data_IF_982124201946
#
_entry.id   IF_982124201946
#
_cell.length_a   1.000
_cell.length_b   1.000
_cell.length_c   1.000
_cell.angle_alpha   90.00
_cell.angle_beta   90.00
_cell.angle_gamma   90.00
#
_symmetry.space_group_name_H-M   'P 1'
#
loop_
_entity.id
_entity.type
_entity.pdbx_description
1 polymer ?
#
# COMPACT_ATOMS: atom_id res chain seq x y z
N UNK A 1 -18.16 33.46 22.63
CA UNK A 1 -17.10 34.05 23.05
C UNK A 1 -17.21 32.80 23.65
N UNK A 2 -16.35 31.72 22.59
CA UNK A 2 -15.26 31.35 22.06
C UNK A 2 -14.35 31.22 23.90
N UNK A 3 -14.17 29.58 23.79
CA UNK A 3 -12.70 29.11 24.48
C UNK A 3 -12.91 27.47 24.22
N UNK A 4 -12.60 26.92 23.69
CA UNK A 4 -11.43 25.95 23.84
C UNK A 4 -12.17 24.40 23.41
N UNK A 5 -12.84 24.15 22.83
CA UNK A 5 -12.64 22.46 21.93
C UNK A 5 -11.19 21.95 20.93
N UNK A 6 -10.41 21.97 21.64
CA UNK A 6 -8.97 21.73 21.25
C UNK A 6 -9.04 20.42 21.79
N UNK A 7 -9.63 19.16 21.26
CA UNK A 7 -9.22 17.86 21.22
C UNK A 7 -7.79 18.08 20.93
N UNK A 8 -7.18 17.53 22.23
CA UNK A 8 -5.53 17.45 21.98
C UNK A 8 -5.41 15.99 21.62
N UNK A 9 -4.77 16.84 19.81
CA UNK A 9 -4.59 15.76 18.98
C UNK A 9 -3.37 15.11 20.10
N UNK A 10 -2.96 14.10 20.16
CA UNK A 10 -1.76 13.47 20.59
C UNK A 10 -1.20 13.16 19.55
N UNK A 11 -0.20 13.54 19.05
CA UNK A 11 1.05 13.46 18.27
C UNK A 11 1.55 12.12 18.81
N UNK A 12 1.45 11.30 19.70
CA UNK A 12 2.24 10.55 19.89
C UNK A 12 1.63 9.17 18.97
N UNK A 13 0.66 9.02 18.61
CA UNK A 13 0.35 7.49 17.52
C UNK A 13 0.80 8.05 16.79
N UNK A 14 0.86 9.47 15.88
CA UNK A 14 1.50 9.58 14.39
C UNK A 14 3.46 9.43 14.56
N UNK A 15 3.82 10.37 15.52
CA UNK A 15 4.95 10.20 15.82
C UNK A 15 5.59 9.05 16.04
N UNK A 16 4.90 7.73 16.57
CA UNK A 16 5.27 6.68 16.84
C UNK A 16 5.27 6.60 15.56
N UNK A 17 4.26 5.80 15.20
CA UNK A 17 3.79 5.34 13.29
C UNK A 17 5.17 5.81 12.58
N UNK A 18 5.21 7.23 12.48
CA UNK A 18 6.49 7.66 11.16
C UNK A 18 8.13 7.32 11.93
N UNK A 19 8.03 7.53 13.53
CA UNK A 19 9.42 7.12 14.25
C UNK A 19 9.62 5.52 13.75
N UNK A 20 8.52 4.55 13.90
CA UNK A 20 9.25 2.85 13.45
C UNK A 20 9.36 3.10 11.98
N UNK A 21 8.39 3.82 11.20
CA UNK A 21 9.13 3.67 9.57
C UNK A 21 10.25 3.85 9.63
N UNK A 22 10.54 4.92 10.24
CA UNK A 22 12.00 5.96 9.81
C UNK A 22 13.20 4.77 10.70
N UNK A 23 13.01 4.21 11.55
CA UNK A 23 13.70 3.02 12.23
C UNK A 23 13.77 1.92 11.55
N UNK A 24 13.21 1.15 10.93
CA UNK A 24 13.39 0.42 9.73
C UNK A 24 13.94 0.61 8.96
N UNK A 25 13.40 1.70 7.88
CA UNK A 25 13.96 2.41 7.08
C UNK A 25 15.26 2.62 6.68
N UNK A 26 15.94 3.03 7.87
CA UNK A 26 17.47 3.17 8.21
C UNK A 26 18.06 2.05 9.02
N UNK A 27 17.51 1.06 9.35
CA UNK A 27 18.28 -0.31 9.75
C UNK A 27 18.08 -0.57 8.52
N UNK A 28 17.04 -0.44 7.31
CA UNK A 28 17.21 -1.67 6.09
C UNK A 28 18.25 -0.79 5.07
N UNK A 29 18.41 0.72 5.07
CA UNK A 29 19.39 1.31 4.35
C UNK A 29 20.98 0.88 4.94
N UNK A 30 20.98 1.14 6.24
CA UNK A 30 22.55 0.94 6.72
C UNK A 30 23.08 -0.16 7.42
N UNK A 31 21.82 -1.32 7.30
CA UNK A 31 22.18 -2.50 7.97
C UNK A 31 23.61 -2.71 9.21
N UNK A 32 23.21 -2.00 10.34
CA UNK A 32 23.61 -2.02 11.18
C UNK A 32 24.06 -3.34 11.85
N UNK A 33 23.93 -4.33 11.56
CA UNK A 33 23.96 -5.45 12.04
C UNK A 33 24.65 -7.23 11.18
N UNK A 34 25.19 -5.90 10.14
CA UNK A 34 25.67 -6.92 9.38
C UNK A 34 25.05 -7.09 7.88
N UNK A 35 25.86 -7.94 7.17
CA UNK A 35 24.65 -8.09 6.17
C UNK A 35 23.56 -8.81 5.30
N UNK A 36 22.69 -9.30 6.53
CA UNK A 36 21.56 -10.20 6.51
C UNK A 36 20.58 -8.99 7.43
N UNK A 37 21.22 -7.91 8.02
CA UNK A 37 20.43 -7.02 8.93
C UNK A 37 19.93 -6.40 8.21
N UNK A 38 19.44 -5.88 6.00
CA UNK A 38 18.66 -4.95 5.88
C UNK A 38 18.01 -6.03 5.49
N UNK A 39 17.43 -6.72 5.26
CA UNK A 39 16.16 -7.95 4.89
C UNK A 39 15.33 -8.09 6.43
N UNK A 40 16.30 -8.06 7.41
CA UNK A 40 15.34 -8.21 8.74
C UNK A 40 14.91 -7.31 8.84
N UNK A 41 15.17 -5.54 8.90
CA UNK A 41 14.55 -4.28 8.68
C UNK A 41 13.40 -4.11 7.83
N UNK A 42 14.05 -4.75 6.25
CA UNK A 42 12.26 -4.72 5.76
C UNK A 42 11.39 -5.46 5.98
N UNK A 43 11.83 -6.84 5.91
CA UNK A 43 10.28 -7.38 6.28
C UNK A 43 9.23 -7.50 7.46
N UNK A 44 10.25 -7.23 8.62
CA UNK A 44 9.88 -6.90 10.21
C UNK A 44 9.03 -5.82 9.81
N UNK A 45 9.55 -4.20 9.19
CA UNK A 45 8.73 -3.35 8.92
C UNK A 45 7.76 -3.27 8.46
N UNK A 46 7.73 -4.12 6.77
CA UNK A 46 6.54 -4.07 6.02
C UNK A 46 5.59 -5.27 7.16
N UNK A 47 5.67 -5.99 7.69
CA UNK A 47 4.74 -6.90 8.20
C UNK A 47 3.97 -6.42 9.29
N UNK A 48 4.96 -5.64 9.98
CA UNK A 48 4.12 -5.00 11.29
C UNK A 48 2.99 -4.31 11.16
N UNK A 49 3.92 -3.10 9.44
CA UNK A 49 2.84 -1.81 8.41
C UNK A 49 2.01 -2.62 8.37
N UNK A 50 1.64 -3.95 7.72
CA UNK A 50 0.77 -4.34 7.34
C UNK A 50 -0.36 -4.99 7.84
N UNK A 51 0.07 -5.41 8.89
CA UNK A 51 -0.72 -6.14 9.73
C UNK A 51 -1.59 -4.65 10.60
N UNK A 52 -0.91 -4.11 10.97
CA UNK A 52 -1.47 -2.96 11.25
C UNK A 52 -2.48 -1.93 10.25
N UNK A 53 -2.53 -1.88 8.80
CA UNK A 53 -3.55 -1.33 8.64
C UNK A 53 -4.40 -2.23 8.30
N UNK A 54 -4.32 -3.80 8.00
CA UNK A 54 -5.06 -4.66 8.19
C UNK A 54 -6.18 -4.87 9.66
N UNK A 55 -5.74 -4.65 10.62
CA UNK A 55 -6.36 -4.26 12.07
C UNK A 55 -7.00 -3.66 12.10
N UNK A 56 -6.66 -1.85 11.57
CA UNK A 56 -7.16 -1.12 11.78
C UNK A 56 -8.65 -1.41 10.64
N UNK A 57 -8.00 -1.53 9.44
CA UNK A 57 -9.54 -1.69 8.15
C UNK A 57 -10.74 -2.57 8.87
N UNK A 58 -10.07 -3.45 9.58
CA UNK A 58 -11.58 -4.09 10.26
C UNK A 58 -11.81 -3.76 11.34
N UNK A 59 -11.48 -3.32 12.61
CA UNK A 59 -11.89 -2.18 13.52
C UNK A 59 -12.80 -1.32 12.99
N UNK A 60 -12.61 -0.59 12.26
CA UNK A 60 -13.12 0.26 11.62
C UNK A 60 -14.67 -0.18 10.38
N UNK A 61 -14.07 -1.22 9.55
CA UNK A 61 -15.04 -2.21 9.53
C UNK A 61 -16.55 -2.32 10.63
N UNK A 62 -16.08 -3.11 11.50
CA UNK A 62 -17.06 -3.65 12.84
C UNK A 62 -17.33 -2.67 13.31
N UNK A 63 -17.21 -1.34 13.21
CA UNK A 63 -17.87 0.01 13.62
C UNK A 63 -19.03 0.71 12.84
N UNK A 64 -19.14 0.24 11.91
CA UNK A 64 -20.08 0.84 11.32
C UNK A 64 -21.58 -0.33 10.75
N UNK A 65 -22.22 0.59 10.84
CA UNK A 65 -24.05 -0.63 10.93
C UNK A 65 -23.99 -1.40 9.34
N UNK A 66 -24.60 -3.09 9.50
CA UNK A 66 -24.53 -3.46 8.11
C UNK A 66 -25.13 -2.40 6.80
N UNK A 67 -26.19 -1.79 7.05
CA UNK A 67 -26.66 -1.13 6.42
C UNK A 67 -26.43 0.36 5.45
N UNK A 68 -25.07 0.51 6.41
CA UNK A 68 -24.00 1.74 5.96
C UNK A 68 -23.05 1.41 4.54
N UNK A 69 -23.24 2.58 3.65
CA UNK A 69 -22.92 2.70 2.58
C UNK A 69 -21.22 2.36 3.02
N UNK A 70 -20.85 2.49 4.06
CA UNK A 70 -19.24 2.68 4.31
C UNK A 70 -18.96 0.80 4.82
N UNK A 71 -19.85 0.45 5.31
CA UNK A 71 -19.42 -0.67 5.74
C UNK A 71 -18.78 -1.73 4.48
N UNK A 72 -19.66 -1.75 3.44
CA UNK A 72 -19.37 -2.61 2.33
C UNK A 72 -18.10 -2.14 2.21
N UNK A 73 -17.45 -0.96 1.75
CA UNK A 73 -16.31 0.02 1.34
C UNK A 73 -15.30 -0.95 2.32
N UNK A 74 -15.35 -0.83 3.83
CA UNK A 74 -14.31 -1.40 4.67
C UNK A 74 -14.62 -2.84 4.87
N UNK A 75 -15.35 -3.18 4.63
CA UNK A 75 -15.12 -4.80 4.26
C UNK A 75 -14.61 -5.57 3.12
N UNK A 76 -14.25 -4.65 2.23
CA UNK A 76 -13.74 -4.67 1.00
C UNK A 76 -12.02 -4.89 1.41
N UNK A 77 -11.97 -3.28 1.68
CA UNK A 77 -10.66 -2.76 1.74
C UNK A 77 -10.07 -3.76 2.96
N UNK A 78 -10.63 -4.26 4.22
CA UNK A 78 -10.32 -4.57 5.15
C UNK A 78 -10.33 -6.27 4.77
N UNK A 79 -10.57 -7.45 3.91
CA UNK A 79 -10.50 -8.17 3.19
C UNK A 79 -8.87 -8.30 2.53
N UNK A 80 -9.00 -7.21 2.10
CA UNK A 80 -8.04 -6.51 0.96
C UNK A 80 -6.72 -6.82 1.66
N UNK A 81 -6.45 -5.89 2.24
CA UNK A 81 -5.20 -5.51 3.56
C UNK A 81 -4.84 -6.60 4.44
N UNK A 82 -5.75 -7.46 4.85
CA UNK A 82 -5.57 -8.50 5.22
C UNK A 82 -4.75 -10.03 4.32
N UNK A 83 -5.29 -9.68 3.18
CA UNK A 83 -4.45 -10.22 2.73
C UNK A 83 -3.10 -10.33 2.03
N UNK A 84 -2.85 -8.98 1.78
CA UNK A 84 -1.88 -8.32 1.92
C UNK A 84 -0.93 -8.35 3.48
N UNK A 85 -1.35 -8.62 4.59
CA UNK A 85 -0.71 -8.66 5.33
C UNK A 85 0.00 -10.05 5.55
N UNK A 86 -1.17 -10.89 5.02
CA UNK A 86 -0.70 -12.53 4.92
C UNK A 86 0.54 -12.83 4.09
N UNK A 87 0.34 -12.13 2.74
CA UNK A 87 1.23 -12.10 1.95
C UNK A 87 2.92 -11.82 2.52
N UNK A 88 2.62 -10.15 2.88
CA UNK A 88 3.90 -9.95 3.79
C UNK A 88 4.49 -10.82 4.44
N UNK A 89 3.60 -11.95 5.26
CA UNK A 89 4.54 -12.79 6.55
C UNK A 89 4.92 -13.49 5.91
N UNK A 90 3.96 -14.35 4.68
CA UNK A 90 4.69 -15.69 4.00
C UNK A 90 5.81 -15.40 3.24
N UNK A 91 6.08 -14.29 2.34
CA UNK A 91 7.49 -13.05 1.91
C UNK A 91 8.51 -13.16 2.93
N UNK A 92 8.15 -12.54 4.14
CA UNK A 92 9.10 -12.44 5.01
C UNK A 92 9.68 -13.93 5.84
N UNK A 93 9.10 -14.72 6.01
CA UNK A 93 8.93 -16.22 6.29
C UNK A 93 10.00 -17.31 5.11
N UNK A 94 10.04 -16.97 3.49
CA UNK A 94 10.62 -17.44 3.00
C UNK A 94 11.86 -16.91 2.74
N UNK A 95 11.89 -15.42 2.60
CA UNK A 95 13.37 -14.68 2.38
C UNK A 95 13.88 -14.25 3.14
N UNK A 96 13.62 -14.56 4.78
CA UNK A 96 14.04 -14.81 5.71
C UNK A 96 14.83 -16.48 6.32
N UNK A 97 14.12 -17.55 5.89
CA UNK A 97 14.25 -17.97 6.30
C UNK A 97 14.69 -19.50 5.59
N UNK A 98 14.43 -19.12 3.92
CA UNK A 98 15.25 -19.97 2.99
C UNK A 98 15.95 -19.43 2.10
N UNK A 99 17.07 -18.40 2.91
CA UNK A 99 18.41 -17.40 1.80
C UNK A 99 17.82 -17.00 0.75
N UNK A 100 16.27 -16.67 0.36
CA UNK A 100 15.87 -15.63 -1.00
C UNK A 100 15.50 -16.49 -1.93
N UNK A 101 15.42 -17.84 -1.60
CA UNK A 101 15.06 -18.52 -2.55
C UNK A 101 13.61 -19.38 -2.56
N UNK A 102 12.89 -18.44 -3.46
CA UNK A 102 11.31 -18.05 -3.23
C UNK A 102 11.18 -18.79 -4.48
N UNK A 103 9.98 -20.36 -4.23
CA UNK A 103 9.49 -20.63 -5.20
C UNK A 103 8.66 -19.79 -6.22
N UNK A 104 8.88 -19.02 -7.18
CA UNK A 104 7.99 -18.23 -7.93
C UNK A 104 7.39 -19.22 -9.23
N UNK A 105 6.00 -19.28 -9.12
CA UNK A 105 5.51 -18.31 -7.94
C UNK A 105 4.92 -19.33 -6.46
N UNK A 106 4.91 -18.63 -5.88
CA UNK A 106 4.35 -18.53 -3.84
C UNK A 106 3.03 -18.42 -3.59
N UNK A 107 2.91 -19.12 -2.15
CA UNK A 107 1.62 -19.05 -1.22
C UNK A 107 1.74 -17.60 -0.96
N UNK A 108 2.64 -16.40 -1.10
CA UNK A 108 2.61 -15.04 -1.09
C UNK A 108 1.42 -14.81 -2.14
N UNK A 109 2.34 -15.03 -3.45
CA UNK A 109 1.47 -14.77 -5.10
C UNK A 109 0.12 -14.65 -4.78
N UNK A 110 -0.08 -15.83 -4.23
CA UNK A 110 -1.82 -16.07 -4.07
C UNK A 110 -2.95 -15.78 -3.44
N UNK A 111 -1.81 -15.00 -1.99
CA UNK A 111 -3.03 -13.72 -1.42
C UNK A 111 -2.04 -12.56 -1.91
N UNK A 112 -1.70 -12.12 -2.30
CA UNK A 112 -1.30 -10.36 -2.78
C UNK A 112 -2.65 -10.30 -4.39
N UNK A 113 -2.12 -11.97 -5.64
CA UNK A 113 -3.65 -11.52 -6.25
C UNK A 113 -4.55 -11.85 -6.01
N UNK A 114 -5.04 -11.98 -4.79
CA UNK A 114 -6.57 -12.13 -4.31
C UNK A 114 -6.94 -11.05 -3.81
N UNK A 115 -5.86 -10.10 -3.28
CA UNK A 115 -5.96 -9.18 -2.07
C UNK A 115 -6.26 -7.57 -3.18
N UNK A 116 -5.78 -7.81 -4.30
CA UNK A 116 -5.93 -6.19 -5.44
C UNK A 116 -7.09 -6.19 -5.94
N UNK A 117 -8.07 -6.93 -6.23
CA UNK A 117 -9.37 -6.80 -6.80
C UNK A 117 -9.99 -6.35 -6.00
N UNK A 118 -9.96 -6.88 -4.43
CA UNK A 118 -10.65 -6.55 -3.02
C UNK A 118 -10.38 -4.95 -2.54
N UNK A 119 -8.80 -4.45 -2.76
CA UNK A 119 -8.67 -3.31 -1.98
C UNK A 119 -8.98 -2.54 -3.60
N UNK A 120 -9.17 -2.74 -5.08
CA UNK A 120 -9.45 -1.83 -5.79
C UNK A 120 -11.16 -1.79 -5.78
N UNK A 121 -11.74 -2.99 -5.20
CA UNK A 121 -13.35 -2.86 -5.12
C UNK A 121 -14.14 -1.83 -4.55
N UNK A 122 -12.66 -2.02 -2.72
CA UNK A 122 -13.54 -0.96 -1.88
C UNK A 122 -12.82 0.17 -2.29
N UNK A 123 -12.01 0.70 -2.95
CA UNK A 123 -11.70 2.07 -3.19
C UNK A 123 -12.18 2.77 -4.08
N UNK A 124 -12.99 1.71 -5.17
CA UNK A 124 -13.75 2.09 -6.51
C UNK A 124 -15.06 2.31 -5.64
N UNK A 125 -16.11 1.34 -4.98
CA UNK A 125 -16.93 1.95 -4.37
C UNK A 125 -16.84 3.23 -3.54
N UNK A 126 -15.72 3.53 -3.14
CA UNK A 126 -15.62 4.51 -1.95
C UNK A 126 -15.32 6.18 -3.20
N UNK A 127 -14.52 6.24 -4.42
CA UNK A 127 -14.76 6.60 -5.57
C UNK A 127 -16.24 7.18 -6.00
N UNK A 128 -17.15 6.17 -5.86
CA UNK A 128 -18.33 6.38 -6.53
C UNK A 128 -18.97 7.01 -5.20
N UNK A 129 -19.02 6.45 -4.13
CA UNK A 129 -19.77 7.49 -3.11
C UNK A 129 -19.66 8.89 -2.69
N UNK A 130 -18.38 9.73 -3.47
CA UNK A 130 -17.78 11.08 -3.18
C UNK A 130 -19.08 11.41 -4.06
N UNK A 131 -19.23 11.12 -5.32
CA UNK A 131 -20.53 12.05 -6.36
C UNK A 131 -19.96 12.82 -6.89
N UNK A 132 -18.62 13.00 -6.84
CA UNK A 132 -17.62 14.23 -6.98
C UNK A 132 -18.11 14.52 -8.67
N UNK A 133 -18.20 15.62 -9.34
CA UNK A 133 -18.16 16.27 -10.81
C UNK A 133 -16.88 15.89 -11.07
N UNK A 134 -16.86 15.84 -12.48
CA UNK A 134 -15.76 15.71 -13.13
C UNK A 134 -14.87 17.29 -13.37
N UNK A 135 -14.61 17.82 -12.25
CA UNK A 135 -13.77 19.02 -12.49
C UNK A 135 -12.25 19.10 -13.27
N UNK A 136 -11.64 20.03 -13.19
CA UNK A 136 -10.36 20.57 -13.68
C UNK A 136 -9.04 19.86 -12.61
N UNK A 137 -9.58 19.24 -11.51
CA UNK A 137 -8.68 18.48 -11.02
C UNK A 137 -8.57 16.82 -11.24
N UNK A 138 -9.64 16.28 -11.57
CA UNK A 138 -10.17 15.01 -11.76
C UNK A 138 -9.53 14.64 -13.45
N UNK A 139 -9.20 15.99 -14.28
CA UNK A 139 -8.72 16.04 -15.60
C UNK A 139 -6.88 15.59 -15.28
N UNK A 140 -6.88 16.50 -14.50
CA UNK A 140 -5.07 16.63 -14.38
C UNK A 140 -4.93 15.16 -13.84
N UNK A 141 -5.60 14.44 -12.33
CA UNK A 141 -5.43 13.33 -12.12
C UNK A 141 -5.55 12.37 -13.56
N UNK A 142 -6.32 12.50 -14.18
CA UNK A 142 -6.68 10.99 -15.33
C UNK A 142 -5.52 12.05 -16.73
N UNK A 143 -5.18 12.39 -16.37
CA UNK A 143 -3.74 13.18 -17.40
C UNK A 143 -2.69 12.40 -16.87
N UNK A 144 -2.38 12.80 -15.64
CA UNK A 144 -1.26 11.99 -14.90
C UNK A 144 -1.49 10.49 -14.86
N UNK A 145 -2.05 10.20 -14.93
CA UNK A 145 -2.68 8.39 -15.15
C UNK A 145 -2.08 7.85 -16.18
N UNK A 146 -2.58 8.94 -17.14
CA UNK A 146 -2.34 8.36 -18.71
C UNK A 146 -0.35 8.62 -18.93
N UNK A 147 -0.29 9.69 -18.82
CA UNK A 147 1.11 9.68 -18.64
C UNK A 147 1.82 8.41 -18.06
N UNK A 148 1.60 8.07 -16.70
CA UNK A 148 1.84 6.90 -16.31
C UNK A 148 1.50 5.31 -17.03
N UNK A 149 0.62 5.39 -17.38
CA UNK A 149 0.53 4.20 -17.90
C UNK A 149 1.01 4.29 -19.32
N UNK A 150 1.73 5.19 -19.88
CA UNK A 150 2.35 5.08 -20.99
C UNK A 150 3.55 4.70 -20.66
N UNK A 151 4.15 5.19 -18.97
CA UNK A 151 5.72 4.29 -18.92
C UNK A 151 5.65 3.42 -18.35
N UNK A 152 4.28 2.74 -17.58
CA UNK A 152 4.73 1.44 -17.28
C UNK A 152 4.35 0.68 -18.12
N UNK A 153 3.63 1.51 -19.20
CA UNK A 153 3.52 0.11 -20.57
C UNK A 153 4.76 -0.09 -21.22
N UNK A 154 5.77 0.67 -21.82
CA UNK A 154 6.68 1.38 -22.25
C UNK A 154 7.96 0.78 -21.22
N UNK A 155 8.41 1.06 -19.71
CA UNK A 155 9.38 0.75 -19.22
C UNK A 155 9.24 -1.27 -18.76
N UNK A 156 7.72 -1.18 -18.30
CA UNK A 156 7.52 -2.32 -17.35
C UNK A 156 6.81 -3.87 -18.49
N UNK A 157 5.74 -3.68 -19.16
CA UNK A 157 4.83 -4.25 -20.02
C UNK A 157 5.73 -4.84 -20.96
N UNK A 158 6.47 -3.59 -22.00
CA UNK A 158 7.02 -3.96 -23.08
C UNK A 158 7.51 -4.97 -23.05
N UNK A 159 8.89 -4.86 -22.24
CA UNK A 159 9.78 -6.28 -22.08
C UNK A 159 9.40 -7.39 -21.93
N UNK A 160 8.37 -7.24 -20.80
CA UNK A 160 7.71 -8.61 -20.35
C UNK A 160 7.33 -9.28 -21.41
N UNK A 161 6.80 -8.69 -22.16
CA UNK A 161 5.28 -9.07 -23.25
C UNK A 161 6.82 -9.32 -24.50
N UNK A 162 7.39 -8.86 -25.09
CA UNK A 162 8.45 -8.49 -26.23
C UNK A 162 9.57 -10.07 -26.20
N UNK A 163 10.21 -9.96 -25.01
CA UNK A 163 11.02 -10.70 -24.41
C UNK A 163 10.69 -11.59 -23.13
N UNK A 164 9.15 -12.35 -23.85
CA UNK A 164 9.23 -13.23 -22.07
C UNK A 164 10.00 -14.56 -22.28
N UNK A 165 10.64 -14.82 -20.82
CA UNK A 165 11.31 -15.53 -20.05
C UNK A 165 10.80 -17.34 -20.86
N UNK A 166 11.84 -18.37 -21.20
CA UNK A 166 11.18 -19.15 -21.12
C UNK A 166 10.60 -20.35 -20.00
N UNK A 167 10.33 -19.39 -19.68
CA UNK A 167 9.45 -19.86 -17.97
C UNK A 167 7.74 -20.26 -17.94
N UNK A 168 7.35 -21.00 -17.06
CA UNK A 168 6.05 -21.26 -17.23
C UNK A 168 5.00 -20.42 -17.71
N UNK A 169 4.06 -21.34 -18.27
CA UNK A 169 2.88 -20.25 -18.46
C UNK A 169 2.32 -19.18 -17.53
N UNK A 170 2.39 -19.69 -16.32
CA UNK A 170 1.64 -18.78 -14.87
C UNK A 170 2.67 -18.23 -14.70
N UNK A 171 4.14 -17.90 -14.70
CA UNK A 171 4.81 -16.94 -14.29
C UNK A 171 4.91 -15.91 -15.02
N UNK A 172 4.78 -15.67 -16.51
CA UNK A 172 4.20 -14.96 -17.58
C UNK A 172 2.96 -14.20 -17.17
N UNK A 173 1.76 -14.93 -16.78
CA UNK A 173 0.74 -14.43 -16.29
C UNK A 173 0.70 -13.82 -15.33
N UNK A 174 1.38 -14.02 -14.34
CA UNK A 174 1.92 -12.91 -13.23
C UNK A 174 2.96 -11.89 -13.35
N UNK A 175 3.43 -12.25 -14.13
CA UNK A 175 4.62 -11.05 -14.24
C UNK A 175 3.86 -9.66 -15.38
N UNK A 176 2.37 -10.31 -15.93
CA UNK A 176 2.09 -9.22 -16.22
C UNK A 176 0.90 -8.64 -15.58
N UNK A 177 -0.17 -9.80 -14.52
CA UNK A 177 -0.64 -9.29 -13.82
C UNK A 177 -0.38 -8.37 -13.04
N UNK A 178 0.81 -8.46 -12.33
CA UNK A 178 1.02 -7.00 -11.45
C UNK A 178 1.60 -6.29 -11.41
N UNK A 179 2.13 -5.74 -12.56
CA UNK A 179 2.11 -4.20 -13.67
C UNK A 179 0.91 -3.95 -13.83
N UNK A 180 -0.28 -4.65 -14.27
CA UNK A 180 -1.62 -4.47 -14.71
C UNK A 180 -2.35 -4.34 -13.25
N UNK A 181 -2.15 -4.52 -12.52
CA UNK A 181 -3.16 -4.68 -11.22
C UNK A 181 -2.55 -3.54 -10.40
N UNK A 182 -1.28 -3.33 -10.33
CA UNK A 182 -0.50 -2.48 -9.74
C UNK A 182 -1.12 -0.72 -10.25
N UNK A 183 -1.34 -0.85 -12.08
CA UNK A 183 -1.46 0.61 -12.30
C UNK A 183 -3.02 0.77 -12.23
N UNK A 184 -3.79 -0.40 -12.13
CA UNK A 184 -5.32 -0.12 -12.17
C UNK A 184 -5.52 0.56 -10.52
N UNK A 185 -4.92 -0.04 -9.54
CA UNK A 185 -4.97 -0.11 -8.43
C UNK A 185 -4.78 1.74 -8.36
N UNK A 186 -3.40 2.17 -8.87
CA UNK A 186 -2.90 3.55 -8.42
C UNK A 186 -3.62 4.31 -9.35
N UNK A 187 -4.34 4.20 -10.52
CA UNK A 187 -5.54 4.99 -10.90
C UNK A 187 -6.35 5.02 -10.07
N UNK A 188 -7.36 4.26 -9.25
CA UNK A 188 -8.50 4.45 -8.56
C UNK A 188 -7.97 4.90 -7.62
N UNK A 189 -6.96 5.11 -6.75
CA UNK A 189 -6.41 5.54 -5.74
C UNK A 189 -6.25 7.60 -5.61
N UNK A 190 -5.23 7.31 -7.35
CA UNK A 190 -5.03 8.50 -7.98
C UNK A 190 -6.43 9.58 -7.60
N UNK A 191 -7.57 9.00 -8.25
CA UNK A 191 -9.09 9.26 -8.26
C UNK A 191 -9.52 9.51 -7.03
N UNK A 192 -9.45 8.90 -6.39
CA UNK A 192 -10.16 9.12 -5.19
C UNK A 192 -9.36 10.31 -4.34
N UNK A 193 -7.91 10.12 -4.16
CA UNK A 193 -6.99 11.20 -3.80
C UNK A 193 -7.56 12.61 -3.78
N UNK A 194 -7.90 12.65 -5.60
CA UNK A 194 -8.15 14.31 -6.30
C UNK A 194 -9.20 14.49 -6.03
N UNK A 195 -10.56 13.49 -6.25
CA UNK A 195 -11.94 13.87 -5.81
C UNK A 195 -12.18 14.36 -4.03
N UNK A 196 -11.39 14.49 -3.01
CA UNK A 196 -11.34 14.67 -1.87
C UNK A 196 -10.77 16.09 -1.91
N UNK A 197 -11.86 16.88 -1.19
CA UNK A 197 -11.04 18.47 -1.15
C UNK A 197 -12.13 19.11 0.39
N UNK A 198 -11.45 19.37 1.06
CA UNK A 198 -12.16 19.95 2.56
C UNK A 198 -12.70 19.25 3.03
N UNK A 199 -12.92 19.37 4.75
CA UNK A 199 -13.83 18.68 5.48
C UNK A 199 -12.47 17.43 6.11
N UNK A 200 -13.28 17.51 7.34
CA UNK A 200 -12.40 16.60 8.19
C UNK A 200 -12.07 15.45 7.77
N UNK A 201 -12.55 14.67 7.31
CA UNK A 201 -12.62 13.08 6.46
C UNK A 201 -11.66 13.18 5.45
N UNK A 202 -11.80 13.80 5.04
CA UNK A 202 -11.06 14.04 3.14
C UNK A 202 -9.86 14.20 3.63
N UNK A 203 -9.00 14.77 4.45
CA UNK A 203 -7.34 13.79 4.66
C UNK A 203 -6.73 13.16 5.11
N UNK A 204 -7.92 12.11 6.00
CA UNK A 204 -7.45 10.77 6.00
C UNK A 204 -7.72 9.87 5.05
N UNK A 205 -9.18 9.86 4.11
CA UNK A 205 -8.78 9.25 3.13
C UNK A 205 -7.88 9.54 1.71
N UNK A 206 -7.54 10.89 1.68
CA UNK A 206 -6.70 10.81 0.79
C UNK A 206 -5.37 10.45 1.42
N UNK A 207 -4.75 9.79 2.40
CA UNK A 207 -3.77 9.31 2.92
C UNK A 207 -3.29 7.86 2.39
N UNK A 208 -4.54 7.27 3.26
CA UNK A 208 -5.20 5.95 2.90
C UNK A 208 -4.77 5.87 1.08
N UNK A 209 -5.21 6.46 0.42
CA UNK A 209 -5.31 6.42 -1.11
C UNK A 209 -4.21 6.81 -1.62
N UNK A 210 -3.00 8.37 -1.18
CA UNK A 210 -1.90 8.19 -1.48
C UNK A 210 -0.77 7.07 -1.06
N UNK A 211 -0.93 6.33 0.30
CA UNK A 211 -0.34 5.38 0.63
C UNK A 211 -0.45 4.27 -0.34
N UNK A 212 -1.77 3.99 -0.77
CA UNK A 212 -1.67 2.86 -1.47
C UNK A 212 -1.89 3.00 -3.09
N UNK A 213 -1.41 4.58 -3.38
CA UNK A 213 -0.78 4.80 -5.07
C UNK A 213 0.78 4.83 -4.68
N UNK A 214 1.15 4.80 -3.82
CA UNK A 214 2.97 5.30 -3.55
C UNK A 214 3.34 3.39 -3.15
N UNK A 215 2.38 2.36 -2.88
CA UNK A 215 2.58 1.22 -2.47
C UNK A 215 2.34 0.70 -4.35
N UNK A 216 1.54 0.74 -5.16
CA UNK A 216 1.05 0.29 -6.73
C UNK A 216 2.73 0.90 -7.26
N UNK A 217 3.26 1.83 -6.86
CA UNK A 217 4.11 2.48 -7.88
C UNK A 217 5.60 1.94 -7.51
N UNK A 218 5.72 1.30 -6.23
CA UNK A 218 6.38 0.85 -5.31
C UNK A 218 6.85 -0.70 -6.17
N UNK A 219 5.80 -1.41 -6.18
CA UNK A 219 5.66 -2.82 -7.07
C UNK A 219 5.89 -2.76 -8.39
N UNK A 220 5.61 -1.95 -9.18
CA UNK A 220 5.73 -0.90 -10.10
C UNK A 220 7.30 -1.10 -10.53
N UNK A 221 7.82 -0.87 -9.39
CA UNK A 221 9.87 0.20 -9.95
C UNK A 221 10.29 -1.62 -8.84
N UNK A 222 9.23 -2.34 -8.55
CA UNK A 222 10.16 -3.50 -7.84
C UNK A 222 9.62 -5.09 -9.46
N UNK A 223 8.99 -4.68 -10.12
CA UNK A 223 8.74 -5.32 -11.18
C UNK A 223 9.62 -5.15 -12.60
N UNK A 224 9.66 -3.36 -12.72
CA UNK A 224 11.35 -2.92 -13.30
C UNK A 224 12.67 -3.41 -12.85
N UNK A 225 12.83 -2.90 -11.71
CA UNK A 225 14.18 -3.86 -11.25
C UNK A 225 14.35 -4.97 -11.11
N UNK A 226 13.20 -5.80 -11.29
CA UNK A 226 13.17 -7.29 -11.18
C UNK A 226 13.50 -8.02 -12.38
N UNK A 227 13.17 -7.57 -13.46
CA UNK A 227 13.14 -7.71 -14.73
C UNK A 227 14.32 -7.59 -15.51
N UNK A 228 14.92 -6.32 -15.01
CA UNK A 228 16.20 -5.96 -15.61
C UNK A 228 17.57 -6.63 -14.49
N UNK A 229 17.57 -7.19 -13.82
CA UNK A 229 18.93 -8.06 -12.48
C UNK A 229 18.56 -6.51 -11.72
N UNK A 230 18.38 -5.81 -11.74
CA UNK A 230 18.45 -4.46 -10.57
C UNK A 230 18.48 -4.18 -9.08
N UNK A 231 17.32 -5.51 -8.71
CA UNK A 231 16.91 -5.69 -7.52
C UNK A 231 17.75 -6.36 -6.64
N UNK A 232 18.39 -5.67 -5.42
CA UNK A 232 19.10 -6.16 -4.49
C UNK A 232 18.55 -7.08 -3.53
N UNK A 233 18.57 -8.80 -3.31
CA UNK A 233 18.17 -9.44 -2.06
C UNK A 233 18.81 -9.40 -0.96
N UNK A 234 20.30 -9.49 -1.67
CA UNK A 234 21.63 -9.34 -0.18
C UNK A 234 21.70 -8.61 -0.16
N UNK A 235 22.75 -8.28 0.98
CA UNK A 235 23.80 -7.58 1.27
C UNK A 235 22.97 -5.67 1.00
N UNK A 236 23.56 -4.92 0.98
CA UNK A 236 23.29 -3.41 1.46
C UNK A 236 22.27 -3.33 -0.08
N UNK A 237 21.14 -3.02 0.22
CA UNK A 237 20.32 -2.48 -0.87
C UNK A 237 21.44 -1.02 -1.69
N UNK A 238 20.58 -1.25 -2.81
CA UNK A 238 21.29 -0.36 -4.15
C UNK A 238 20.40 0.55 -4.08
N UNK A 239 20.48 1.75 -4.74
CA UNK A 239 19.74 2.79 -4.85
C UNK A 239 18.22 2.62 -5.52
N UNK A 240 18.15 1.71 -6.53
CA UNK A 240 16.35 1.42 -7.04
C UNK A 240 16.26 0.73 -6.05
N UNK A 241 16.64 -0.37 -5.68
CA UNK A 241 16.32 -1.68 -4.38
C UNK A 241 15.82 -0.85 -2.92
N UNK A 242 16.34 0.55 -2.64
CA UNK A 242 15.74 1.47 -1.70
C UNK A 242 14.44 2.60 -2.18
N UNK A 243 14.45 3.08 -3.34
CA UNK A 243 13.62 3.68 -3.89
C UNK A 243 12.40 2.86 -4.17
N UNK A 244 12.51 1.74 -3.91
CA UNK A 244 11.33 0.03 -4.28
C UNK A 244 11.09 0.11 -2.41
N UNK A 245 11.61 -0.40 -1.61
CA UNK A 245 11.51 -0.81 -0.22
C UNK A 245 11.25 0.45 0.61
N UNK A 246 11.50 1.47 0.53
CA UNK A 246 11.57 2.36 1.62
C UNK A 246 10.47 3.44 1.56
N UNK A 247 9.72 3.38 0.10
CA UNK A 247 8.37 3.83 -0.16
C UNK A 247 7.28 2.81 -0.29
N UNK A 248 7.96 1.71 -0.30
CA UNK A 248 7.25 0.57 0.21
C UNK A 248 6.50 0.69 1.62
N UNK A 249 7.50 0.20 2.39
CA UNK A 249 7.11 0.48 3.87
C UNK A 249 6.53 1.94 4.28
N UNK A 250 6.70 3.43 3.48
CA UNK A 250 6.28 4.56 3.42
C UNK A 250 4.52 4.63 3.28
N UNK A 251 4.38 3.50 2.22
CA UNK A 251 2.99 3.66 1.85
C UNK A 251 1.98 2.97 2.52
N UNK A 252 2.32 1.66 3.73
CA UNK A 252 1.55 1.22 5.18
C UNK A 252 1.56 2.36 6.05
N UNK A 253 2.48 3.26 6.60
CA UNK A 253 2.38 3.77 7.02
C UNK A 253 1.58 5.36 7.12
N UNK A 254 1.56 5.97 5.78
CA UNK A 254 0.12 6.43 5.27
C UNK A 254 -1.16 6.16 5.80
N UNK A 255 -1.50 4.55 5.04
CA UNK A 255 -2.10 4.02 4.98
C UNK A 255 -2.75 3.70 6.96
N UNK A 256 -2.20 3.82 7.12
CA UNK A 256 -2.16 3.26 8.96
C UNK A 256 -2.39 4.55 9.96
N UNK A 257 -2.00 5.99 8.89
CA UNK A 257 -2.41 7.19 9.56
C UNK A 257 -3.52 7.39 8.99
N UNK A 258 -3.75 7.20 7.91
CA UNK A 258 -5.43 7.58 7.51
C UNK A 258 -6.36 6.76 7.90
N UNK A 259 -5.97 5.37 8.28
CA UNK A 259 -7.14 4.52 8.81
C UNK A 259 -6.76 5.37 10.42
N UNK A 260 -6.50 5.21 11.39
CA UNK A 260 -5.90 5.59 12.21
C UNK A 260 -6.67 6.81 12.72
N UNK A 261 -6.46 8.38 11.63
CA UNK A 261 -7.38 9.51 12.03
C UNK A 261 -8.72 9.38 11.42
N UNK A 262 -8.97 8.50 10.70
CA UNK A 262 -10.46 8.17 10.51
C UNK A 262 -11.67 7.29 11.47
N UNK A 263 -10.73 6.20 11.86
CA UNK A 263 -11.92 5.52 12.87
C UNK A 263 -11.39 6.61 14.48
N UNK A 264 -10.80 7.49 14.32
CA UNK A 264 -11.08 8.35 15.64
C UNK A 264 -12.23 9.40 14.93
N UNK A 265 -12.20 9.92 13.91
CA UNK A 265 -13.35 10.52 13.88
C UNK A 265 -14.35 10.12 13.29
N UNK A 266 -14.99 8.61 13.42
CA UNK A 266 -15.99 7.99 13.16
C UNK A 266 -16.12 7.67 14.09
N UNK A 267 -15.34 7.54 15.58
CA UNK A 267 -15.87 6.98 16.40
C UNK A 267 -15.38 5.55 16.75
N UNK A 268 -14.64 4.58 16.13
CA UNK A 268 -14.51 3.25 15.95
C UNK A 268 -14.18 2.75 17.12
N UNK A 269 -13.17 3.83 17.46
CA UNK A 269 -12.30 2.78 18.52
C UNK A 269 -12.55 3.44 20.35
N UNK A 270 -13.89 3.48 20.33
CA UNK A 270 -14.61 4.21 21.23
C UNK A 270 -14.45 5.72 21.85
N UNK A 271 -15.06 6.30 22.58
CA UNK A 271 -15.15 7.62 23.12
C UNK A 271 -14.33 7.55 23.94
N UNK A 272 -12.91 7.71 23.84
CA UNK A 272 -12.66 8.23 25.16
C UNK A 272 -12.66 9.44 26.14
N UNK A 273 -14.05 9.03 26.42
CA UNK A 273 -14.30 9.24 27.99
C UNK A 273 -13.86 9.64 29.23
N UNK A 274 -12.54 10.39 28.73
CA UNK A 274 -11.71 11.25 30.16
C UNK A 274 -10.75 12.26 29.53
#
# INVERSE_FOLDING_TARGET
MDRHWRHRYRPTFAALVVGLWALFSLGYVFGPFGPGSPSWFANLGTVLAAWTAALLAVAIWRSHEPDEPLTRIWRFLAAGFSLWAIGETLWAYFDLRLGGELPYPSLADAAWVAGYPLVWIGLRLRYRSLEVPTGRHQWLALAAIGVVGVVVFGAVLWPILATPDAGRPIELALNVYYPVAGFVLFGVSVLVASALRGGRLSTPWQAIAIGTAVLSLADLTFAYATWHDLYSVEGLPNLITILTDVPYMGAYTAIVLGEHTLGRLEGAFGRSDA
#
